data_IF_967689805341
#
_entry.id   IF_967689805341
#
_cell.length_a   1.000
_cell.length_b   1.000
_cell.length_c   1.000
_cell.angle_alpha   90.00
_cell.angle_beta   90.00
_cell.angle_gamma   90.00
#
_symmetry.space_group_name_H-M   'P 1'
#
loop_
_entity.id
_entity.type
_entity.pdbx_description
1 polymer ?
#
# COMPACT_ATOMS: atom_id res chain seq x y z
N UNK A 1 17.34 9.75 -6.71
CA UNK A 1 16.21 9.35 -5.76
C UNK A 1 15.77 11.04 -5.88
N UNK A 2 14.52 10.87 -6.57
CA UNK A 2 14.02 12.53 -6.50
C UNK A 2 13.75 12.81 -4.61
N UNK A 3 13.59 14.12 -4.78
CA UNK A 3 13.36 14.90 -3.49
C UNK A 3 12.41 14.55 -3.24
N UNK A 4 12.14 14.30 -1.91
CA UNK A 4 10.46 13.91 -0.47
C UNK A 4 9.57 14.37 -1.29
N UNK A 5 8.54 14.17 -1.05
CA UNK A 5 7.04 14.61 -1.44
C UNK A 5 6.31 14.89 -0.31
N UNK A 6 5.80 16.12 0.06
CA UNK A 6 4.35 16.35 1.20
C UNK A 6 3.38 15.67 0.99
N UNK A 7 3.63 14.16 1.92
CA UNK A 7 2.19 13.25 1.92
C UNK A 7 1.28 14.03 2.53
N UNK A 8 0.03 13.56 1.85
CA UNK A 8 -0.92 14.16 2.92
C UNK A 8 -1.32 12.82 3.75
N UNK A 9 -1.45 13.22 4.95
CA UNK A 9 -1.84 12.27 5.81
C UNK A 9 -3.21 12.46 6.58
N UNK A 10 -4.27 11.23 6.98
CA UNK A 10 -5.13 11.41 7.40
C UNK A 10 -5.14 10.80 8.73
N UNK A 11 -5.33 11.12 9.79
CA UNK A 11 -5.52 10.67 11.38
C UNK A 11 -6.55 9.40 11.38
N UNK A 12 -6.71 8.00 11.37
CA UNK A 12 -7.37 7.52 11.59
C UNK A 12 -8.14 7.56 13.20
N UNK A 13 -7.48 7.85 14.19
CA UNK A 13 -7.95 8.38 15.83
C UNK A 13 -6.87 7.67 16.42
N UNK A 14 -6.85 7.72 17.86
CA UNK A 14 -6.24 7.23 18.88
C UNK A 14 -5.33 8.10 19.15
N UNK A 15 -4.67 8.11 20.43
CA UNK A 15 -3.85 9.09 21.08
C UNK A 15 -2.40 8.43 21.59
N UNK A 16 -2.08 7.05 21.67
CA UNK A 16 -1.02 6.28 21.97
C UNK A 16 0.39 5.90 20.88
N UNK A 17 0.81 4.81 21.21
CA UNK A 17 1.81 4.94 20.46
C UNK A 17 1.51 4.93 18.74
N UNK A 18 2.50 5.33 18.07
CA UNK A 18 2.15 5.72 16.99
C UNK A 18 2.25 4.51 15.99
N UNK A 19 1.33 4.15 15.04
CA UNK A 19 1.18 3.48 13.84
C UNK A 19 0.39 3.95 12.50
N UNK A 20 1.99 3.99 11.84
CA UNK A 20 1.84 4.11 10.39
C UNK A 20 1.54 3.31 9.52
N UNK A 21 0.41 3.13 8.47
CA UNK A 21 -0.50 2.22 7.65
C UNK A 21 -0.24 3.09 5.99
N UNK A 22 0.43 1.60 5.34
CA UNK A 22 0.93 2.33 3.75
C UNK A 22 -0.12 1.60 3.01
N UNK A 23 -1.29 2.17 2.30
CA UNK A 23 -1.94 1.67 1.35
C UNK A 23 -0.93 0.81 0.27
N UNK A 24 -1.61 -0.35 -0.51
CA UNK A 24 -1.30 -0.91 -1.84
C UNK A 24 -1.16 -0.04 -3.41
N UNK A 25 -1.11 -0.68 -4.15
CA UNK A 25 -0.96 0.01 -5.87
C UNK A 25 -2.56 0.47 -5.53
N UNK A 26 -2.96 1.49 -6.69
CA UNK A 26 -4.24 2.26 -6.60
C UNK A 26 -5.25 2.03 -5.51
N UNK A 27 -4.55 2.44 -4.07
CA UNK A 27 -5.04 2.00 -3.04
C UNK A 27 -4.93 3.72 -2.46
N UNK A 28 -5.27 3.95 -1.82
CA UNK A 28 -5.48 5.24 -0.96
C UNK A 28 -5.20 5.59 1.12
N UNK A 29 -5.37 6.64 1.53
CA UNK A 29 -5.39 6.28 3.13
C UNK A 29 -6.75 5.99 3.70
N UNK A 30 -8.00 6.11 2.42
CA UNK A 30 -9.50 5.54 2.62
C UNK A 30 -9.72 3.69 2.93
N UNK A 31 -8.87 3.16 2.04
CA UNK A 31 -8.63 1.68 2.56
C UNK A 31 -8.19 1.37 4.00
N UNK A 32 -7.36 2.15 4.61
CA UNK A 32 -7.64 1.91 6.15
C UNK A 32 -8.59 2.38 6.86
N UNK A 33 -9.93 2.90 6.17
CA UNK A 33 -10.80 3.60 7.42
C UNK A 33 -11.30 2.42 8.21
N UNK A 34 -11.62 1.66 7.71
CA UNK A 34 -12.34 0.55 9.03
C UNK A 34 -11.59 -0.21 10.00
N UNK A 35 -10.08 -0.93 9.20
CA UNK A 35 -8.84 -1.71 10.26
C UNK A 35 -8.50 -0.12 11.01
N UNK A 36 -8.19 1.00 10.38
CA UNK A 36 -7.37 1.67 11.36
C UNK A 36 -8.12 2.34 12.43
N UNK A 37 -9.16 2.75 12.03
CA UNK A 37 -10.36 2.79 13.73
C UNK A 37 -9.90 1.69 14.12
N UNK A 38 -10.32 0.40 13.84
CA UNK A 38 -10.63 -0.98 14.85
C UNK A 38 -8.97 -1.06 16.06
N UNK A 39 -7.80 -0.05 14.78
CA UNK A 39 -6.52 -0.12 15.63
C UNK A 39 -6.21 1.14 16.79
N UNK A 40 -7.17 1.78 16.38
CA UNK A 40 -7.17 3.37 16.70
C UNK A 40 -7.83 2.91 18.68
N UNK A 41 -9.30 2.34 18.27
CA UNK A 41 -9.48 1.65 19.48
C UNK A 41 -9.03 0.29 20.40
N UNK A 42 -7.79 0.25 19.94
CA UNK A 42 -6.74 -0.81 20.76
C UNK A 42 -5.64 0.50 21.21
N UNK A 43 -5.67 1.60 21.25
CA UNK A 43 -5.01 2.43 22.14
C UNK A 43 -3.42 2.72 21.37
N UNK A 44 -3.84 2.94 19.86
CA UNK A 44 -2.82 3.03 18.83
C UNK A 44 -3.53 4.54 18.11
N UNK A 45 -2.14 5.45 18.38
CA UNK A 45 -2.49 7.00 17.52
C UNK A 45 -1.99 6.35 15.82
N UNK A 46 -3.12 6.18 14.91
CA UNK A 46 -3.14 5.96 13.23
C UNK A 46 -3.11 6.79 12.42
N UNK A 47 -2.51 7.08 11.78
CA UNK A 47 -1.79 7.79 10.43
C UNK A 47 -1.95 7.19 9.67
N UNK A 48 -2.58 7.62 8.29
CA UNK A 48 -2.45 6.77 7.03
C UNK A 48 -1.95 7.81 6.14
N UNK A 49 -0.75 7.66 5.37
CA UNK A 49 -0.81 8.65 4.41
C UNK A 49 -1.65 8.32 3.09
N UNK A 50 -1.63 9.10 2.23
CA UNK A 50 -1.62 9.02 0.59
C UNK A 50 -0.28 8.64 0.18
N UNK A 51 0.06 7.80 -0.27
CA UNK A 51 1.78 7.55 -0.97
C UNK A 51 1.45 8.92 -1.88
N UNK A 52 2.68 8.76 -2.46
CA UNK A 52 3.07 9.94 -3.85
C UNK A 52 2.45 8.83 -5.02
N UNK A 53 2.01 10.05 -5.90
CA UNK A 53 0.86 9.29 -7.25
C UNK A 53 -0.32 8.78 -6.71
N UNK A 54 -0.91 8.84 -5.55
CA UNK A 54 -2.43 8.41 -4.96
C UNK A 54 -2.84 9.46 -4.08
N UNK A 55 -3.95 9.57 -4.21
CA UNK A 55 -4.79 9.67 -3.33
C UNK A 55 -5.09 11.24 -3.28
N UNK A 56 -4.72 12.18 -2.45
CA UNK A 56 -4.20 13.76 -1.95
C UNK A 56 -2.80 13.79 -2.21
N UNK A 57 -2.10 13.76 -2.12
CA UNK A 57 -0.90 13.67 -1.69
C UNK A 57 0.11 14.02 -3.69
N UNK A 58 0.92 14.41 -3.62
CA UNK A 58 1.81 14.98 -4.70
C UNK A 58 1.94 14.28 -5.72
N UNK A 59 1.72 14.93 -6.84
CA UNK A 59 2.37 13.56 -8.24
C UNK A 59 4.06 14.03 -8.39
N UNK A 60 4.45 12.99 -9.23
CA UNK A 60 5.91 12.97 -9.55
C UNK A 60 6.20 11.67 -10.22
N UNK A 61 7.34 12.21 -11.03
CA UNK A 61 7.73 10.38 -12.21
C UNK A 61 8.56 9.66 -11.26
N UNK A 62 9.22 9.69 -10.26
CA UNK A 62 10.03 8.61 -9.70
C UNK A 62 8.64 7.63 -8.61
N UNK A 63 8.46 6.64 -9.30
CA UNK A 63 7.77 5.91 -8.33
C UNK A 63 8.68 4.46 -7.43
N UNK A 64 9.95 4.87 -7.58
CA UNK A 64 11.16 3.57 -7.00
C UNK A 64 10.34 3.30 -5.41
N UNK A 65 10.53 2.61 -4.94
CA UNK A 65 10.53 2.35 -3.60
C UNK A 65 11.54 3.14 -2.64
N UNK A 66 12.33 3.50 -3.03
CA UNK A 66 13.39 4.40 -2.40
C UNK A 66 13.12 5.56 -2.31
N UNK A 67 12.46 6.67 -3.37
CA UNK A 67 11.47 7.51 -3.66
C UNK A 67 10.22 7.62 -2.47
N UNK A 68 9.89 5.88 -2.37
CA UNK A 68 8.21 6.13 -1.65
C UNK A 68 8.83 6.03 -0.08
N UNK A 69 9.93 4.99 -0.11
CA UNK A 69 10.42 5.79 1.40
C UNK A 69 10.67 6.18 2.09
N UNK A 70 11.70 7.32 0.84
CA UNK A 70 12.06 8.62 1.10
C UNK A 70 10.78 9.60 1.86
N UNK A 71 9.44 10.05 0.71
CA UNK A 71 8.51 10.50 1.24
C UNK A 71 7.79 10.01 2.76
N UNK A 72 8.16 8.93 3.29
CA UNK A 72 7.57 8.70 4.29
C UNK A 72 8.39 8.85 5.61
N UNK A 73 9.91 8.75 4.79
CA UNK A 73 10.42 9.15 6.18
C UNK A 73 10.59 10.85 6.31
N UNK A 74 10.28 11.45 5.23
CA UNK A 74 10.34 12.88 5.36
C UNK A 74 8.71 13.25 6.27
N UNK A 75 7.93 12.67 5.82
CA UNK A 75 6.22 12.68 6.85
C UNK A 75 7.35 12.41 8.03
N UNK A 76 7.32 11.33 8.32
CA UNK A 76 7.87 11.32 9.88
C UNK A 76 8.61 12.41 10.45
N UNK A 77 9.37 12.38 10.31
CA UNK A 77 10.68 13.50 10.47
C UNK A 77 9.37 14.92 10.41
N UNK A 78 8.72 15.20 9.71
CA UNK A 78 8.08 16.65 9.73
C UNK A 78 6.68 16.64 11.33
N UNK A 79 6.27 15.02 11.19
CA UNK A 79 5.37 14.95 12.15
C UNK A 79 6.11 14.80 13.22
N UNK A 80 7.40 14.94 13.80
CA UNK A 80 8.27 14.11 14.87
C UNK A 80 7.95 12.90 15.31
N UNK A 81 7.72 12.57 14.30
CA UNK A 81 7.09 10.65 14.94
C UNK A 81 8.46 9.80 14.59
N UNK A 82 8.38 9.05 15.68
CA UNK A 82 9.16 7.80 15.84
C UNK A 82 10.28 7.04 16.93
N UNK A 83 10.41 6.07 16.92
CA UNK A 83 9.88 4.76 16.01
C UNK A 83 8.69 4.67 16.21
N UNK A 84 8.00 4.63 15.14
CA UNK A 84 6.76 4.12 14.98
C UNK A 84 6.59 2.09 14.66
N UNK A 85 5.14 1.76 15.05
CA UNK A 85 4.80 0.36 14.24
C UNK A 85 4.55 1.25 13.08
N UNK A 86 5.41 -0.30 11.73
CA UNK A 86 5.11 0.78 10.93
C UNK A 86 4.30 -0.38 9.81
N UNK A 87 2.60 -0.25 9.16
CA UNK A 87 2.22 -1.43 8.66
C UNK A 87 1.95 -1.23 7.54
N UNK A 88 2.45 -2.05 6.45
CA UNK A 88 2.81 -1.86 5.18
C UNK A 88 1.86 -3.07 4.35
N UNK A 89 0.88 -2.62 2.96
CA UNK A 89 0.18 -3.56 2.61
C UNK A 89 0.59 -3.53 0.88
N UNK A 90 1.19 -4.62 0.38
CA UNK A 90 1.44 -4.92 -1.39
C UNK A 90 2.23 -3.73 -0.93
N UNK A 91 2.34 -3.34 -2.75
CA UNK A 91 3.24 -1.91 -2.94
C UNK A 91 4.07 -1.39 -1.76
N UNK A 92 2.53 -0.99 -0.79
CA UNK A 92 2.90 -0.14 0.54
C UNK A 92 3.73 -1.08 1.56
N UNK A 93 3.75 -2.50 1.93
CA UNK A 93 4.69 -2.93 2.40
C UNK A 93 6.16 -3.46 1.74
N UNK A 94 6.18 -3.24 0.48
CA UNK A 94 7.67 -3.38 0.09
C UNK A 94 8.25 -1.86 -0.12
N UNK A 95 7.50 -0.54 0.08
CA UNK A 95 8.13 0.54 0.45
C UNK A 95 8.57 0.51 1.79
N UNK A 96 7.45 -0.12 2.70
CA UNK A 96 8.03 -0.19 4.01
C UNK A 96 9.35 -1.23 4.07
N UNK A 97 9.35 -2.20 3.72
CA UNK A 97 10.27 -3.20 3.43
C UNK A 97 11.92 -2.43 3.06
N UNK A 98 11.97 -0.95 2.38
CA UNK A 98 12.90 -0.29 1.71
C UNK A 98 13.19 0.59 2.67
N UNK A 99 11.96 1.67 3.35
CA UNK A 99 12.10 1.99 5.04
C UNK A 99 13.20 1.47 5.90
N UNK A 100 13.30 0.42 6.10
CA UNK A 100 13.73 -0.19 7.37
C UNK A 100 15.11 -0.47 7.26
N UNK A 101 15.62 -0.57 5.79
CA UNK A 101 16.81 -0.39 5.41
C UNK A 101 17.34 0.43 5.08
N UNK A 102 17.01 1.53 5.17
CA UNK A 102 17.47 3.34 4.86
C UNK A 102 17.15 3.45 6.58
N UNK A 103 16.37 3.46 6.96
CA UNK A 103 16.33 4.36 8.13
C UNK A 103 15.32 2.95 9.14
N UNK A 104 16.22 2.62 9.77
CA UNK A 104 16.26 1.74 11.02
C UNK A 104 15.73 2.24 12.52
N UNK A 105 16.29 3.19 12.67
CA UNK A 105 15.95 4.36 13.86
C UNK A 105 14.63 4.49 13.86
N UNK A 106 13.62 5.20 13.12
CA UNK A 106 12.41 4.88 12.74
C UNK A 106 11.23 4.28 13.21
N UNK A 107 11.64 2.91 13.12
CA UNK A 107 10.68 1.62 12.81
C UNK A 107 10.83 0.79 14.38
N UNK A 108 10.09 0.85 14.88
CA UNK A 108 9.70 0.43 16.10
C UNK A 108 9.58 -1.33 16.06
N UNK A 109 8.57 -1.68 15.15
CA UNK A 109 7.98 -3.14 14.34
C UNK A 109 7.32 -2.65 13.06
N UNK A 110 7.50 -3.93 12.32
CA UNK A 110 7.47 -3.65 11.26
C UNK A 110 6.57 -4.60 10.97
N UNK A 111 5.03 -4.89 10.09
CA UNK A 111 4.27 -5.70 9.52
C UNK A 111 3.82 -5.63 8.50
N UNK A 112 4.10 -6.47 7.45
CA UNK A 112 4.08 -6.47 5.96
C UNK A 112 2.70 -7.23 5.86
N UNK A 113 1.98 -6.95 4.92
CA UNK A 113 0.82 -7.43 4.56
C UNK A 113 0.82 -7.56 2.94
N UNK A 114 0.25 -9.39 3.31
CA UNK A 114 0.51 -10.04 1.90
C UNK A 114 1.15 -9.44 0.90
N UNK A 115 2.41 -9.21 1.22
CA UNK A 115 3.19 -9.48 -0.16
C UNK A 115 5.10 -9.84 0.34
N UNK A 116 6.20 -10.26 -0.47
CA UNK A 116 7.26 -11.03 -0.52
C UNK A 116 8.42 -9.91 -0.74
N UNK A 117 9.28 -9.91 -0.34
CA UNK A 117 10.75 -9.12 -0.90
C UNK A 117 11.16 -10.03 -2.17
N UNK A 118 10.47 -10.21 -3.44
CA UNK A 118 10.92 -10.79 -4.63
C UNK A 118 10.17 -9.47 -5.46
N UNK A 119 10.74 -9.60 -7.05
CA UNK A 119 9.73 -9.34 -8.36
C UNK A 119 8.40 -9.79 -8.04
N UNK A 120 7.44 -9.66 -9.00
CA UNK A 120 6.19 -10.40 -9.11
C UNK A 120 5.83 -10.07 -11.11
N UNK A 121 5.30 -10.62 -11.48
CA UNK A 121 4.41 -11.08 -12.47
C UNK A 121 3.65 -9.86 -12.76
N UNK A 122 3.52 -9.25 -14.47
CA UNK A 122 2.49 -8.42 -14.51
C UNK A 122 1.14 -8.59 -14.25
N UNK A 123 1.13 -8.61 -13.23
CA UNK A 123 -0.76 -9.12 -13.60
C UNK A 123 -1.74 -7.69 -13.88
N UNK A 124 -1.12 -6.99 -13.06
CA UNK A 124 -1.69 -5.55 -13.15
C UNK A 124 -1.71 -4.62 -14.49
N UNK A 125 -1.29 -4.79 -15.53
CA UNK A 125 -1.24 -4.14 -16.81
C UNK A 125 -2.84 -4.04 -17.11
N UNK A 126 -3.93 -5.34 -16.78
CA UNK A 126 -5.17 -5.11 -17.26
C UNK A 126 -5.53 -3.89 -16.67
N UNK A 127 -5.41 -3.53 -15.59
CA UNK A 127 -6.29 -2.61 -14.88
C UNK A 127 -5.66 -1.26 -15.30
N UNK A 128 -4.36 -0.97 -15.56
CA UNK A 128 -4.32 0.02 -16.38
C UNK A 128 -4.31 0.28 -17.71
N UNK A 129 -4.37 -0.92 -18.08
CA UNK A 129 -4.68 -0.88 -19.51
C UNK A 129 -6.16 -0.10 -19.77
N UNK A 130 -7.18 -0.92 -18.77
CA UNK A 130 -8.55 -0.51 -18.48
C UNK A 130 -8.78 0.90 -18.70
N UNK A 131 -7.84 1.39 -17.82
CA UNK A 131 -7.65 2.89 -16.87
C UNK A 131 -7.14 3.87 -17.96
N UNK A 132 -6.47 3.66 -18.95
CA UNK A 132 -6.11 3.88 -20.10
C UNK A 132 -6.98 4.30 -21.58
N UNK A 133 -7.68 3.18 -21.38
CA UNK A 133 -8.72 3.27 -22.82
C UNK A 133 -9.66 3.99 -22.09
N UNK A 134 -9.81 4.22 -20.92
CA UNK A 134 -11.59 4.91 -20.25
C UNK A 134 -11.12 6.25 -21.18
N UNK A 135 -12.60 6.90 -22.18
CA UNK A 135 -12.66 7.93 -22.29
C UNK A 135 -13.06 9.03 -21.05
N UNK A 136 -12.75 9.48 -20.28
CA UNK A 136 -13.66 10.07 -19.45
C UNK A 136 -13.98 11.74 -19.94
N UNK A 137 -13.79 11.85 -21.09
CA UNK A 137 -14.84 12.97 -21.51
C UNK A 137 -16.68 12.20 -22.18
N UNK A 138 -16.49 10.98 -22.33
CA UNK A 138 -17.57 10.30 -22.81
C UNK A 138 -17.87 9.75 -21.05
N UNK A 139 -17.92 9.88 -20.30
CA UNK A 139 -18.05 9.30 -19.04
C UNK A 139 -19.32 10.35 -18.63
N UNK A 140 -20.64 9.78 -18.05
CA UNK A 140 -21.74 10.47 -17.65
C UNK A 140 -21.93 10.52 -16.46
N UNK A 141 -21.42 8.95 -15.83
CA UNK A 141 -21.62 8.75 -14.36
C UNK A 141 -20.54 7.65 -13.47
N UNK A 142 -20.53 7.51 -12.29
CA UNK A 142 -20.03 6.55 -11.99
C UNK A 142 -20.25 5.11 -12.55
N UNK A 143 -21.34 5.47 -12.86
CA UNK A 143 -22.40 3.80 -13.43
C UNK A 143 -21.61 3.21 -14.77
N UNK A 144 -21.57 4.76 -15.66
CA UNK A 144 -21.77 4.65 -16.45
C UNK A 144 -19.80 4.03 -17.19
N UNK A 145 -19.03 4.70 -15.99
CA UNK A 145 -17.76 4.41 -16.22
C UNK A 145 -17.60 2.57 -15.65
N UNK A 146 -18.44 2.15 -14.67
CA UNK A 146 -18.35 1.07 -14.41
C UNK A 146 -18.53 -0.31 -15.59
N UNK A 147 -19.58 0.04 -16.43
CA UNK A 147 -19.87 -0.41 -17.73
C UNK A 147 -19.01 -0.59 -18.87
N UNK A 148 -18.70 0.74 -18.98
CA UNK A 148 -17.45 0.71 -19.89
C UNK A 148 -16.04 -0.05 -19.22
N UNK A 149 -15.61 -0.26 -18.16
CA UNK A 149 -14.66 -0.75 -17.41
C UNK A 149 -14.68 -2.76 -17.47
N UNK A 150 -16.28 -2.84 -18.02
CA UNK A 150 -16.78 -4.52 -17.97
C UNK A 150 -16.35 -5.05 -19.01
N UNK A 151 -15.87 -4.22 -20.39
CA UNK A 151 -15.53 -4.70 -21.46
C UNK A 151 -13.81 -5.45 -21.28
N UNK A 152 -12.99 -4.42 -20.45
CA UNK A 152 -11.45 -5.14 -20.06
C UNK A 152 -11.45 -5.92 -19.07
N UNK A 153 -11.79 -5.16 -17.75
CA UNK A 153 -12.23 -6.41 -16.14
C UNK A 153 -13.14 -6.75 -16.18
N UNK A 154 -13.47 -7.91 -15.90
CA UNK A 154 -14.50 -8.82 -15.54
C UNK A 154 -15.09 -9.13 -14.62
N UNK A 155 -13.97 -8.65 -13.17
CA UNK A 155 -13.92 -9.16 -11.96
C UNK A 155 -14.90 -7.63 -11.62
N UNK A 156 -15.98 -7.91 -11.16
CA UNK A 156 -16.61 -6.60 -10.40
C UNK A 156 -15.89 -6.18 -9.14
N UNK A 157 -15.29 -6.95 -8.38
CA UNK A 157 -14.44 -6.20 -7.31
C UNK A 157 -13.52 -5.35 -7.59
N UNK A 158 -12.60 -5.84 -8.62
CA UNK A 158 -11.99 -4.97 -9.18
C UNK A 158 -12.25 -3.84 -10.05
N UNK A 159 -13.38 -3.69 -10.88
CA UNK A 159 -13.92 -2.12 -11.40
C UNK A 159 -14.26 -1.50 -10.21
N UNK A 160 -14.79 -1.69 -9.39
CA UNK A 160 -15.14 -1.04 -7.75
C UNK A 160 -13.58 -0.44 -7.30
N UNK A 161 -13.02 -0.97 -7.34
CA UNK A 161 -11.56 -0.76 -6.51
C UNK A 161 -11.23 0.15 -7.46
N UNK A 162 -10.85 -0.25 -8.78
CA UNK A 162 -10.13 1.16 -10.06
C UNK A 162 -10.94 2.15 -10.22
N UNK A 163 -12.67 2.36 -10.01
CA UNK A 163 -13.21 3.16 -9.91
C UNK A 163 -13.22 4.08 -7.97
N UNK A 164 -12.41 3.56 -6.92
CA UNK A 164 -12.31 4.05 -6.03
C UNK A 164 -11.28 5.36 -6.20
N UNK A 165 -10.87 5.21 -7.57
CA UNK A 165 -9.40 6.37 -8.07
C UNK A 165 -10.11 7.31 -9.02
N UNK A 166 -11.60 6.89 -9.44
CA UNK A 166 -12.36 8.03 -10.26
C UNK A 166 -12.57 8.93 -9.44
N UNK A 167 -12.61 10.61 -9.74
CA UNK A 167 -13.55 11.77 -8.68
C UNK A 167 -13.54 12.66 -9.57
N UNK A 168 -14.12 13.98 -9.62
CA UNK A 168 -14.10 14.99 -10.46
C UNK A 168 -13.77 16.21 -9.99
N UNK A 169 -13.36 17.22 -11.09
CA UNK A 169 -12.77 18.52 -10.37
C UNK A 169 -12.87 19.72 -10.21
N UNK A 170 -13.00 20.60 -10.21
CA UNK A 170 -13.66 22.04 -9.50
C UNK A 170 -14.75 22.65 -10.15
N UNK A 171 -14.44 21.78 -12.05
CA UNK A 171 -15.74 22.26 -13.16
C UNK A 171 -16.66 20.87 -13.19
N UNK A 172 -16.62 19.91 -12.37
CA UNK A 172 -17.51 18.87 -12.11
C UNK A 172 -17.10 17.86 -13.65
N UNK A 173 -15.54 18.07 -14.19
CA UNK A 173 -15.25 17.04 -15.35
C UNK A 173 -14.81 15.69 -14.35
N UNK A 174 -14.85 14.72 -14.87
CA UNK A 174 -14.57 13.52 -14.37
C UNK A 174 -12.52 13.46 -14.61
N UNK A 175 -11.99 13.18 -13.46
CA UNK A 175 -10.61 12.78 -13.75
C UNK A 175 -9.88 11.22 -13.07
N UNK A 176 -8.90 11.03 -12.87
CA UNK A 176 -8.46 10.07 -12.46
C UNK A 176 -7.56 10.56 -10.77
N UNK A 177 -7.80 10.04 -9.77
CA UNK A 177 -6.91 11.06 -8.59
C UNK A 177 -5.49 10.05 -8.38
N UNK A 178 -5.19 9.44 -9.32
CA UNK A 178 -4.39 8.84 -9.17
C UNK A 178 -3.24 8.80 -10.40
N UNK A 179 -1.74 9.42 -10.19
CA UNK A 179 -0.86 9.64 -11.04
C UNK A 179 -0.99 8.59 -12.29
N UNK A 180 -2.10 8.22 -12.93
CA UNK A 180 -1.83 6.79 -13.79
C UNK A 180 -0.59 6.29 -14.83
N UNK A 181 -0.42 7.82 -15.51
CA UNK A 181 0.93 7.92 -15.95
C UNK A 181 2.42 7.22 -15.77
N UNK A 182 2.69 8.10 -14.73
CA UNK A 182 3.78 7.59 -13.73
C UNK A 182 3.60 6.34 -13.27
N UNK A 183 2.39 5.87 -12.82
CA UNK A 183 2.57 4.56 -12.40
C UNK A 183 2.76 3.35 -13.17
N UNK A 184 2.25 3.90 -14.37
CA UNK A 184 2.22 2.77 -15.55
C UNK A 184 3.77 2.77 -16.16
N UNK A 185 4.15 3.71 -16.33
CA UNK A 185 5.74 3.80 -16.53
C UNK A 185 6.94 3.35 -15.79
N UNK A 186 6.20 3.28 -14.54
CA UNK A 186 7.02 2.70 -13.20
C UNK A 186 7.00 1.17 -12.98
N UNK A 187 5.65 0.13 -13.66
CA UNK A 187 5.18 -1.07 -13.86
C UNK A 187 6.75 -1.94 -12.99
N UNK A 188 7.00 -1.69 -13.86
CA UNK A 188 8.56 -2.79 -13.83
C UNK A 188 9.09 -2.68 -12.62
N UNK A 189 9.42 -1.06 -12.01
CA UNK A 189 10.16 -0.74 -10.55
C UNK A 189 9.17 -1.53 -9.80
N UNK A 190 7.78 -1.14 -9.60
CA UNK A 190 6.55 -1.37 -8.44
C UNK A 190 6.90 -3.03 -8.41
N UNK A 191 6.44 -3.49 -9.31
CA UNK A 191 6.58 -5.35 -9.76
C UNK A 191 8.35 -5.88 -8.91
N UNK A 192 8.71 -5.22 -9.14
CA UNK A 192 10.83 -5.22 -8.89
C UNK A 192 10.53 -5.91 -7.22
N UNK A 193 12.01 -6.36 -6.88
CA UNK A 193 12.19 -6.72 -5.42
C UNK A 193 12.65 -5.57 -5.01
N UNK A 194 12.24 -4.84 -3.66
CA UNK A 194 12.64 -3.44 -2.91
C UNK A 194 13.74 -3.53 -2.13
N UNK A 195 14.25 -4.81 -2.15
CA UNK A 195 15.41 -5.22 -1.27
C UNK A 195 16.68 -5.59 -2.17
N UNK A 196 18.07 -5.16 -2.19
CA UNK A 196 19.11 -5.69 -2.84
C UNK A 196 19.48 -7.12 -1.83
N UNK A 197 20.59 -8.38 -2.36
CA UNK A 197 20.76 -9.05 -1.69
C UNK A 197 22.03 -8.73 -0.43
N UNK A 198 21.70 -9.39 0.61
CA UNK A 198 22.39 -9.50 1.71
C UNK A 198 21.56 -7.90 2.81
N UNK A 199 20.87 -7.12 2.36
CA UNK A 199 20.29 -6.13 3.17
C UNK A 199 19.50 -7.15 3.94
N UNK A 200 19.42 -6.42 5.38
CA UNK A 200 18.96 -7.29 6.64
C UNK A 200 18.92 -6.52 7.76
N UNK A 201 17.29 -6.27 8.01
CA UNK A 201 17.16 -5.86 9.46
C UNK A 201 16.42 -6.76 10.25
N UNK A 202 17.11 -7.17 11.52
CA UNK A 202 16.39 -7.60 12.83
C UNK A 202 16.05 -7.10 13.55
N UNK A 203 14.84 -5.82 13.10
CA UNK A 203 14.33 -6.05 14.14
C UNK A 203 12.69 -6.65 13.91
N UNK A 204 11.37 -6.50 15.10
CA UNK A 204 10.78 -7.21 15.33
C UNK A 204 9.68 -7.19 13.81
N UNK A 205 9.43 -8.16 13.45
CA UNK A 205 8.79 -7.90 11.68
C UNK A 205 7.66 -9.55 11.56
N UNK A 206 6.85 -9.06 11.27
CA UNK A 206 5.53 -9.80 11.13
C UNK A 206 4.59 -9.69 9.60
N UNK A 207 5.10 -11.05 9.25
CA UNK A 207 4.56 -11.11 7.78
C UNK A 207 2.57 -11.32 8.71
N UNK A 208 1.69 -11.10 7.28
CA UNK A 208 0.40 -11.69 7.31
C UNK A 208 0.32 -12.10 5.84
N UNK A 209 -0.06 -12.83 5.67
CA UNK A 209 -0.21 -13.82 4.70
C UNK A 209 -1.80 -14.28 4.45
N UNK A 210 -2.71 -13.60 3.31
CA UNK A 210 -3.73 -14.13 2.69
C UNK A 210 -3.99 -15.54 2.66
N UNK A 211 -4.97 -16.63 3.36
CA UNK A 211 -4.40 -18.01 3.02
C UNK A 211 -5.34 -18.09 1.53
N UNK A 212 -5.98 -17.55 0.97
CA UNK A 212 -6.47 -17.46 -0.52
C UNK A 212 -5.69 -16.33 -1.54
N UNK A 213 -4.31 -16.43 -0.55
CA UNK A 213 -3.68 -15.20 -1.89
C UNK A 213 -2.26 -16.24 -2.14
N UNK A 214 -2.41 -15.75 -3.23
CA UNK A 214 -0.54 -16.19 -4.01
C UNK A 214 0.28 -15.43 -3.67
N UNK A 215 0.51 -13.98 -2.99
CA UNK A 215 1.09 -13.05 -2.93
C UNK A 215 2.48 -13.34 -1.99
N UNK A 216 2.33 -14.26 -0.81
CA UNK A 216 3.27 -15.29 -0.10
C UNK A 216 2.94 -16.50 -0.21
N UNK A 217 3.67 -17.09 -0.51
CA UNK A 217 3.96 -18.62 -0.71
C UNK A 217 4.66 -18.73 0.04
N UNK A 218 4.89 -20.41 0.62
CA UNK A 218 5.51 -21.06 1.33
C UNK A 218 7.21 -21.39 0.48
N UNK A 219 7.37 -21.02 -0.35
CA UNK A 219 8.79 -20.81 -1.42
C UNK A 219 9.55 -19.37 -0.45
N UNK A 220 8.81 -18.56 -0.57
CA UNK A 220 8.94 -17.01 0.09
C UNK A 220 10.02 -17.33 1.36
N UNK A 221 9.04 -18.15 2.23
CA UNK A 221 9.57 -18.05 3.76
C UNK A 221 11.00 -17.82 3.82
N UNK A 222 12.12 -18.62 2.89
CA UNK A 222 13.50 -18.57 3.33
C UNK A 222 13.89 -16.94 2.72
N UNK A 223 13.37 -16.57 1.79
CA UNK A 223 13.48 -15.38 1.44
C UNK A 223 13.48 -13.67 2.60
N UNK A 224 12.11 -14.18 3.14
CA UNK A 224 11.67 -13.73 3.72
C UNK A 224 12.77 -13.35 5.20
N UNK A 225 12.60 -14.68 5.77
CA UNK A 225 13.86 -14.75 6.97
C UNK A 225 15.66 -14.05 6.56
N UNK A 226 15.80 -14.30 4.91
CA UNK A 226 17.55 -13.85 5.11
C UNK A 226 17.22 -12.22 5.05
N UNK A 227 16.38 -11.67 4.64
CA UNK A 227 16.30 -9.96 4.62
C UNK A 227 15.87 -9.84 6.10
N UNK A 228 14.88 -10.88 7.17
CA UNK A 228 14.26 -10.39 8.13
C UNK A 228 14.27 -11.40 9.01
N UNK A 229 15.33 -11.92 10.13
CA UNK A 229 15.96 -13.12 10.94
C UNK A 229 14.64 -13.29 11.54
N UNK A 230 14.36 -12.31 12.29
CA UNK A 230 12.92 -12.08 12.97
C UNK A 230 11.55 -12.22 12.70
N UNK A 231 11.05 -12.54 12.00
CA UNK A 231 10.42 -12.32 11.13
C UNK A 231 9.23 -13.79 11.69
N UNK A 232 8.14 -13.52 11.90
CA UNK A 232 7.19 -14.41 11.85
C UNK A 232 6.31 -14.68 10.98
N UNK A 233 5.82 -15.12 10.59
CA UNK A 233 4.83 -15.43 9.13
C UNK A 233 3.39 -15.88 9.72
N UNK A 234 2.48 -14.94 9.89
CA UNK A 234 0.80 -15.58 10.09
C UNK A 234 0.00 -15.44 9.13
N UNK A 235 -0.80 -16.43 8.83
CA UNK A 235 -1.69 -16.67 7.63
C UNK A 235 -3.03 -16.19 8.53
N UNK A 236 -3.92 -15.66 8.04
CA UNK A 236 -5.41 -15.50 7.53
C UNK A 236 -6.22 -16.35 6.95
N UNK A 237 -6.50 -17.27 7.36
CA UNK A 237 -7.22 -18.60 6.34
C UNK A 237 -8.45 -18.05 5.44
N UNK A 238 -9.39 -17.56 5.98
CA UNK A 238 -10.27 -16.75 5.19
C UNK A 238 -9.92 -15.62 4.02
N UNK A 239 -8.98 -14.83 4.12
CA UNK A 239 -8.89 -13.89 3.74
C UNK A 239 -7.73 -13.77 1.95
N UNK A 240 -7.80 -12.75 0.75
CA UNK A 240 -7.42 -12.93 -0.09
C UNK A 240 -6.15 -11.68 0.29
N UNK A 241 -6.22 -11.31 -0.91
CA UNK A 241 -4.94 -10.51 -1.02
C UNK A 241 -5.19 -8.95 -0.12
N UNK A 242 -6.04 -8.63 0.70
CA UNK A 242 -6.75 -7.42 1.19
C UNK A 242 -7.02 -8.21 2.26
N UNK A 243 -6.21 -8.59 3.55
CA UNK A 243 -6.77 -9.10 4.79
C UNK A 243 -7.51 -7.70 5.87
N UNK A 244 -6.77 -6.53 6.00
CA UNK A 244 -7.38 -5.70 6.63
C UNK A 244 -8.65 -5.09 6.07
N UNK A 245 -9.31 -5.65 4.79
CA UNK A 245 -10.67 -5.29 4.83
C UNK A 245 -11.35 -6.86 4.73
N UNK A 246 -10.66 -7.77 3.80
CA UNK A 246 -11.32 -8.97 4.39
C UNK A 246 -11.86 -9.83 5.56
N UNK A 247 -10.70 -9.96 5.94
CA UNK A 247 -10.34 -10.90 7.62
C UNK A 247 -9.90 -9.51 8.87
N UNK A 248 -10.88 -8.12 9.08
CA UNK A 248 -10.50 -7.20 9.60
C UNK A 248 -10.02 -7.73 11.42
N UNK A 249 -10.91 -8.07 11.74
CA UNK A 249 -10.74 -8.67 13.11
C UNK A 249 -9.58 -9.67 13.59
N UNK A 250 -9.25 -10.28 12.52
CA UNK A 250 -7.87 -11.35 13.06
C UNK A 250 -6.69 -10.58 12.19
N UNK A 251 -6.96 -10.01 11.33
CA UNK A 251 -6.19 -8.80 10.82
C UNK A 251 -5.58 -7.64 12.26
N UNK A 252 -6.26 -7.19 12.32
CA UNK A 252 -5.96 -6.00 13.78
C UNK A 252 -5.44 -7.03 14.86
N UNK A 253 -6.31 -8.28 15.41
CA UNK A 253 -5.14 -8.82 16.08
C UNK A 253 -4.17 -9.47 15.96
N UNK A 254 -3.80 -10.10 14.72
CA UNK A 254 -2.37 -10.77 14.17
C UNK A 254 -1.58 -9.04 13.99
N UNK A 255 -2.01 -8.20 13.87
CA UNK A 255 -0.72 -6.63 13.97
C UNK A 255 -0.42 -6.53 14.67
N UNK A 256 -1.54 -6.42 15.85
CA UNK A 256 -1.36 -6.14 17.67
C UNK A 256 -0.28 -7.31 18.29
N UNK A 257 -0.34 -8.73 17.99
CA UNK A 257 0.40 -9.63 18.89
C UNK A 257 1.23 -9.75 18.84
#
# INVERSE_FOLDING_TARGET
>A
VSAPLPLIVRELGGAGAPLVVLHGLLGSSRNWQSAGVALAERGHRVLAPDLRNHGSSPWGDDCSYAALAADVVAMLDRLALGPVHLVGHSMGGKAAMRLVMDRPDLVARLTVVDIAPRAYSDRVRVEFAAMNALDLSAVKSRKDAEEKLAAQVSEWGMRQFILTNLGQDAEGRWRWTVNREALTNSLPEILGNPLAAGEVWDGPTRFLRGGKSNYIRDEDFATIRAHFPRADVVTLPESGHNPHFEARAGFVEATLA
#
